data_IF_681886219613
#
_entry.id   IF_681886219613
#
_cell.length_a   1.000
_cell.length_b   1.000
_cell.length_c   1.000
_cell.angle_alpha   90.00
_cell.angle_beta   90.00
_cell.angle_gamma   90.00
#
_symmetry.space_group_name_H-M   'P 1'
#
loop_
_entity.id
_entity.type
_entity.pdbx_description
1 polymer ?
#
# COMPACT_ATOMS: atom_id res chain seq x y z
N UNK A 1 18.76 -11.55 12.90
CA UNK A 1 18.70 -10.43 12.45
C UNK A 1 17.43 -9.83 12.23
N UNK A 2 17.04 -8.60 12.84
CA UNK A 2 15.60 -8.16 13.10
C UNK A 2 15.07 -7.35 11.42
N UNK A 3 13.61 -8.15 10.45
CA UNK A 3 13.58 -8.20 9.54
C UNK A 3 13.23 -6.25 9.19
N UNK A 4 14.23 -6.13 8.02
CA UNK A 4 14.04 -4.62 7.44
C UNK A 4 12.53 -3.88 6.95
N UNK A 5 12.29 -3.09 7.50
CA UNK A 5 10.25 -2.47 6.86
C UNK A 5 10.70 -2.51 5.10
N UNK A 6 9.43 -2.60 4.90
CA UNK A 6 9.28 -2.48 3.16
C UNK A 6 8.69 -1.19 3.53
N UNK A 7 8.64 -0.33 2.28
CA UNK A 7 7.86 0.69 1.99
C UNK A 7 7.42 0.48 0.41
N UNK A 8 5.84 0.46 0.48
CA UNK A 8 5.57 0.42 -1.07
C UNK A 8 5.36 2.22 -1.11
N UNK A 9 6.38 2.40 -2.33
CA UNK A 9 6.09 3.56 -2.39
C UNK A 9 5.74 4.08 -4.15
N UNK A 10 5.36 5.68 -4.07
CA UNK A 10 4.84 6.02 -5.28
C UNK A 10 6.24 7.27 -5.13
N UNK A 11 7.18 7.42 -5.86
CA UNK A 11 7.74 8.85 -5.59
C UNK A 11 7.13 9.94 -6.13
N UNK A 12 6.20 9.62 -6.57
CA UNK A 12 5.27 10.88 -7.18
C UNK A 12 4.20 11.37 -6.40
N UNK A 13 4.08 10.40 -4.81
CA UNK A 13 3.29 11.08 -4.22
C UNK A 13 4.07 12.14 -3.21
N UNK A 14 3.48 12.86 -2.59
CA UNK A 14 3.95 13.56 -1.62
C UNK A 14 4.19 12.88 -0.17
N UNK A 15 2.48 12.36 0.37
CA UNK A 15 2.59 11.02 1.36
C UNK A 15 4.06 10.54 1.25
N UNK A 16 3.93 9.52 0.27
CA UNK A 16 5.15 8.53 0.32
C UNK A 16 6.25 9.45 0.46
N UNK A 17 6.53 10.35 -0.15
CA UNK A 17 7.91 10.93 0.11
C UNK A 17 8.02 11.53 1.64
N UNK A 18 7.26 12.18 2.08
CA UNK A 18 7.27 12.16 3.51
C UNK A 18 7.40 11.10 4.36
N UNK A 19 7.00 10.01 4.06
CA UNK A 19 7.43 8.84 4.61
C UNK A 19 8.65 8.20 4.73
N UNK A 20 9.12 8.35 3.50
CA UNK A 20 10.24 8.04 3.60
C UNK A 20 11.46 8.84 4.15
N UNK A 21 11.43 9.97 4.03
CA UNK A 21 11.87 11.34 4.62
C UNK A 21 12.07 11.00 6.60
N UNK A 22 10.86 10.73 7.01
CA UNK A 22 10.50 10.38 8.13
C UNK A 22 10.89 9.44 8.53
N UNK A 23 11.79 7.94 7.87
CA UNK A 23 12.27 7.45 8.72
C UNK A 23 13.75 6.98 8.23
N UNK A 24 14.42 8.14 6.91
CA UNK A 24 15.55 8.53 6.88
C UNK A 24 16.19 9.04 8.31
N UNK A 25 15.22 10.07 8.55
CA UNK A 25 15.59 11.18 10.05
C UNK A 25 15.62 9.94 11.51
N UNK A 26 14.90 8.97 10.96
CA UNK A 26 14.90 8.46 12.55
C UNK A 26 15.76 7.30 12.56
N UNK A 27 16.85 7.38 11.14
CA UNK A 27 17.95 6.63 10.51
C UNK A 27 17.56 4.91 10.60
N UNK A 28 16.19 5.15 10.34
CA UNK A 28 15.43 3.14 9.94
C UNK A 28 16.06 2.78 8.23
N UNK A 29 16.61 1.69 8.56
CA UNK A 29 17.25 0.92 7.24
C UNK A 29 15.62 0.09 6.71
N UNK A 30 15.44 0.54 5.51
CA UNK A 30 14.15 0.21 4.67
C UNK A 30 14.49 -0.49 3.50
N UNK A 31 13.56 -1.12 3.29
CA UNK A 31 13.21 -1.53 1.50
C UNK A 31 12.43 -1.05 0.89
N UNK A 32 12.64 -0.09 -0.09
CA UNK A 32 11.64 0.38 -1.24
C UNK A 32 11.14 -0.55 -2.05
N UNK A 33 10.16 -0.72 -2.41
CA UNK A 33 9.25 -1.05 -3.24
C UNK A 33 8.94 -0.20 -4.01
N UNK A 34 8.90 0.22 -5.24
CA UNK A 34 8.28 0.71 -6.14
C UNK A 34 7.03 -0.24 -7.02
N UNK A 35 5.92 0.07 -6.42
CA UNK A 35 4.57 -0.65 -6.82
C UNK A 35 3.92 -0.76 -7.41
N UNK A 36 4.45 0.56 -8.22
CA UNK A 36 3.78 0.79 -9.93
C UNK A 36 4.77 0.09 -10.88
N UNK A 37 5.63 -0.15 -10.60
CA UNK A 37 6.40 -1.40 -11.65
C UNK A 37 6.78 -2.28 -11.23
N UNK A 38 6.95 -2.52 -9.76
CA UNK A 38 6.70 -4.09 -9.26
C UNK A 38 5.83 -4.43 -7.89
N UNK A 39 4.65 -4.48 -8.72
CA UNK A 39 3.58 -4.43 -7.42
C UNK A 39 3.77 -5.75 -6.78
N UNK A 40 3.00 -5.96 -5.64
CA UNK A 40 3.12 -7.28 -5.10
C UNK A 40 2.44 -8.49 -5.78
N UNK A 41 2.35 -9.42 -5.17
CA UNK A 41 1.36 -10.57 -5.90
C UNK A 41 0.40 -10.61 -5.15
N UNK A 42 -1.11 -11.21 -5.62
CA UNK A 42 -2.18 -11.69 -5.10
C UNK A 42 -1.67 -11.98 -3.66
N UNK A 43 -1.05 -12.95 -2.99
CA UNK A 43 -0.42 -13.55 -2.28
C UNK A 43 -0.18 -12.33 -1.37
N UNK A 44 0.92 -11.84 -1.63
CA UNK A 44 1.61 -10.50 -0.54
C UNK A 44 0.42 -9.36 -0.47
N UNK A 45 -0.31 -9.06 -1.12
CA UNK A 45 -1.45 -8.28 -1.34
C UNK A 45 -2.44 -8.57 -0.33
N UNK A 46 -2.83 -9.89 -0.37
CA UNK A 46 -3.83 -10.81 0.91
C UNK A 46 -3.34 -10.36 2.02
N UNK A 47 -1.79 -10.62 2.35
CA UNK A 47 -1.25 -10.95 3.52
C UNK A 47 -1.39 -9.08 4.64
N UNK A 48 -0.93 -8.43 3.23
CA UNK A 48 -0.94 -6.77 4.20
C UNK A 48 -2.16 -6.16 4.09
N UNK A 49 -3.19 -6.50 3.04
CA UNK A 49 -4.67 -6.50 4.31
C UNK A 49 -5.07 -7.00 5.52
N UNK A 50 -4.49 -8.10 5.45
CA UNK A 50 -4.49 -8.43 6.75
C UNK A 50 -4.06 -8.00 8.13
N UNK A 51 -2.27 -7.77 7.63
CA UNK A 51 -1.82 -7.22 8.17
C UNK A 51 -2.30 -5.62 8.28
N UNK A 52 -3.16 -5.00 8.01
CA UNK A 52 -3.70 -4.11 7.86
C UNK A 52 -4.82 -3.52 8.43
N UNK A 53 -5.57 -4.95 8.87
CA UNK A 53 -6.93 -5.10 9.10
C UNK A 53 -7.88 -4.22 8.02
N UNK A 54 -7.92 -4.28 7.15
CA UNK A 54 -8.81 -3.89 5.81
C UNK A 54 -8.90 -4.83 5.51
N UNK A 55 -10.31 -4.20 4.20
CA UNK A 55 -10.69 -4.84 2.85
C UNK A 55 -10.24 -4.20 1.60
N UNK A 56 -9.92 -4.61 0.72
CA UNK A 56 -9.56 -3.88 -0.75
C UNK A 56 -10.11 -2.92 -0.84
N UNK A 57 -11.66 -2.79 -0.94
CA UNK A 57 -12.23 -1.77 -0.94
C UNK A 57 -11.89 -0.50 0.19
N UNK A 58 -11.13 -0.78 1.37
CA UNK A 58 -10.68 0.17 1.94
C UNK A 58 -9.61 1.15 1.85
N UNK A 59 -8.63 0.28 0.70
CA UNK A 59 -7.26 1.28 0.27
C UNK A 59 -7.32 1.24 -1.10
N UNK A 60 -8.59 0.77 -1.75
CA UNK A 60 -8.34 1.25 -3.44
C UNK A 60 -8.98 2.84 -3.86
N UNK A 61 -7.85 3.21 -4.20
CA UNK A 61 -8.04 4.50 -4.62
C UNK A 61 -9.68 5.14 -5.96
N UNK A 62 -10.54 4.97 -5.45
CA UNK A 62 -12.07 5.23 -6.51
C UNK A 62 -11.84 6.42 -7.09
N UNK A 63 -10.68 7.52 -6.78
CA UNK A 63 -10.67 9.05 -7.61
C UNK A 63 -10.45 9.03 -8.35
N UNK A 64 -9.15 7.71 -8.67
CA UNK A 64 -8.01 7.65 -10.00
C UNK A 64 -8.77 7.31 -11.47
N UNK A 65 -8.64 7.82 -12.10
CA UNK A 65 -9.08 8.21 -13.32
C UNK A 65 -9.34 6.56 -13.98
N UNK A 66 -8.30 5.61 -13.84
CA UNK A 66 -8.16 4.28 -14.09
C UNK A 66 -9.48 3.28 -13.59
N UNK A 67 -9.67 4.03 -11.92
CA UNK A 67 -11.16 3.38 -11.64
C UNK A 67 -12.36 3.94 -12.32
N UNK A 68 -12.32 5.19 -12.57
CA UNK A 68 -13.59 4.97 -13.68
C UNK A 68 -13.67 4.49 -15.14
N UNK A 69 -12.28 4.83 -15.59
CA UNK A 69 -12.32 3.75 -16.52
C UNK A 69 -12.66 2.35 -16.83
N UNK A 70 -12.24 1.70 -15.87
CA UNK A 70 -12.51 -0.13 -15.68
C UNK A 70 -13.91 0.08 -15.10
N UNK A 71 -14.91 1.34 -15.08
CA UNK A 71 -16.17 1.03 -14.82
C UNK A 71 -16.56 0.48 -13.27
N UNK A 72 -15.57 0.55 -12.61
CA UNK A 72 -15.92 -0.02 -11.56
C UNK A 72 -16.45 0.98 -10.53
N UNK A 73 -17.12 0.15 -9.18
CA UNK A 73 -17.85 0.85 -8.38
C UNK A 73 -18.23 0.43 -6.88
N UNK A 74 -17.54 0.88 -5.95
CA UNK A 74 -17.48 0.19 -4.41
C UNK A 74 -18.24 -0.63 -3.78
N UNK A 75 -20.00 -0.29 -4.80
CA UNK A 75 -20.99 -1.64 -4.46
C UNK A 75 -20.99 -2.69 -5.21
N UNK A 76 -20.08 -2.78 -6.34
CA UNK A 76 -20.05 -3.76 -7.07
C UNK A 76 -19.97 -5.18 -5.96
N UNK A 77 -20.18 -6.26 -5.98
CA UNK A 77 -20.49 -7.66 -5.32
C UNK A 77 -19.48 -8.30 -6.05
N UNK A 78 -18.45 -7.83 -5.50
CA UNK A 78 -17.35 -8.87 -6.44
C UNK A 78 -16.18 -9.42 -5.15
N UNK A 79 -15.95 -10.65 -5.63
CA UNK A 79 -15.00 -11.50 -4.13
C UNK A 79 -13.96 -10.77 -4.12
N UNK A 80 -13.25 -10.44 -2.81
CA UNK A 80 -11.45 -10.30 -2.11
C UNK A 80 -10.93 -10.46 -3.00
N UNK A 81 -10.54 -11.72 -4.11
CA UNK A 81 -9.85 -12.23 -4.88
C UNK A 81 -9.67 -11.48 -5.77
N UNK A 82 -10.88 -10.64 -6.01
CA UNK A 82 -11.44 -10.01 -7.87
C UNK A 82 -10.69 -8.80 -6.90
N UNK A 83 -11.14 -8.27 -5.91
CA UNK A 83 -10.46 -6.89 -6.00
C UNK A 83 -8.88 -6.82 -5.65
N UNK A 84 -8.59 -8.03 -5.28
CA UNK A 84 -7.13 -7.79 -4.99
C UNK A 84 -6.40 -8.16 -6.65
N UNK A 85 -6.96 -8.61 -7.69
CA UNK A 85 -6.36 -8.97 -8.61
C UNK A 85 -6.52 -7.64 -9.37
N UNK A 86 -7.58 -6.90 -9.38
CA UNK A 86 -7.78 -5.62 -10.14
C UNK A 86 -6.70 -4.43 -9.66
N UNK A 87 -6.66 -3.96 -8.51
CA UNK A 87 -5.04 -3.56 -7.64
C UNK A 87 -4.12 -3.61 -8.57
N UNK A 88 -3.53 -5.35 -8.70
CA UNK A 88 -2.12 -5.89 -8.97
C UNK A 88 -2.16 -5.94 -10.65
N UNK A 89 -3.36 -5.31 -11.13
CA UNK A 89 -3.06 -5.60 -12.67
C UNK A 89 -3.53 -4.03 -12.86
N UNK A 90 -3.68 -3.17 -11.84
CA UNK A 90 -3.57 -1.84 -12.32
C UNK A 90 -2.98 -0.97 -10.90
N UNK A 91 -2.23 -1.18 -10.48
CA UNK A 91 -1.20 -0.77 -8.81
C UNK A 91 -1.74 1.10 -8.52
N UNK A 92 -1.91 1.72 -9.93
CA UNK A 92 -2.30 3.25 -9.48
C UNK A 92 -3.33 3.35 -8.25
N UNK A 93 -4.26 2.19 -8.56
CA UNK A 93 -5.55 1.86 -7.54
C UNK A 93 -5.12 1.70 -6.28
N UNK A 94 -4.26 1.43 -5.74
CA UNK A 94 -3.20 0.94 -4.31
C UNK A 94 -3.36 2.27 -3.92
N UNK A 95 -3.73 2.02 -2.59
CA UNK A 95 -3.50 3.17 -1.67
C UNK A 95 -1.92 3.50 -0.72
N UNK A 96 -1.42 4.44 -0.93
CA UNK A 96 0.03 4.47 -0.41
C UNK A 96 0.49 5.86 -0.04
N UNK A 97 1.72 5.23 1.23
CA UNK A 97 2.57 4.54 0.94
C UNK A 97 2.20 3.38 2.07
N UNK A 98 2.34 2.35 1.52
CA UNK A 98 2.25 1.52 2.81
C UNK A 98 3.59 1.11 3.18
N UNK A 99 3.51 0.73 4.77
CA UNK A 99 4.91 -0.04 5.23
C UNK A 99 4.42 -1.12 6.01
N UNK A 100 5.37 -2.17 5.40
CA UNK A 100 5.38 -3.29 6.11
C UNK A 100 6.67 -3.70 6.96
N UNK A 101 6.02 -3.52 8.62
CA UNK A 101 7.23 -4.08 9.13
C UNK A 101 7.42 -5.59 10.01
N UNK A 102 7.93 -6.59 9.46
CA UNK A 102 7.55 -7.75 10.05
C UNK A 102 6.11 -8.28 10.07
N UNK A 103 5.06 -8.86 10.97
CA UNK A 103 4.13 -9.19 11.09
C UNK A 103 2.95 -8.08 11.16
N UNK A 104 3.38 -6.88 10.82
CA UNK A 104 2.77 -5.27 11.31
C UNK A 104 2.79 -4.81 9.52
N UNK A 105 1.30 -3.89 9.45
CA UNK A 105 1.53 -3.34 7.78
C UNK A 105 0.46 -1.97 8.50
N UNK A 106 0.85 -0.60 8.05
CA UNK A 106 0.46 0.16 8.25
C UNK A 106 0.27 1.17 6.85
N UNK A 107 -0.25 2.15 6.54
CA UNK A 107 -0.56 3.26 6.00
C UNK A 107 -0.03 4.42 6.64
N UNK A 108 0.73 5.03 5.68
CA UNK A 108 1.88 6.48 6.03
C UNK A 108 0.66 7.82 5.99
N UNK A 109 -0.48 7.44 5.92
CA UNK A 109 -1.39 8.81 6.05
C UNK A 109 -2.27 8.85 7.03
N UNK A 110 -1.98 10.12 8.37
CA UNK A 110 -0.40 11.12 7.81
C UNK A 110 0.78 9.94 7.95
N UNK A 111 1.83 10.63 7.41
CA UNK A 111 3.01 9.56 7.33
C UNK A 111 3.70 9.43 8.92
N UNK A 112 3.34 9.95 9.85
CA UNK A 112 3.86 9.97 11.44
C UNK A 112 3.31 8.45 11.89
N UNK A 113 2.12 7.98 11.05
CA UNK A 113 1.27 6.58 11.08
C UNK A 113 2.44 5.58 11.39
N UNK A 114 3.34 5.66 10.58
CA UNK A 114 4.43 4.68 10.23
C UNK A 114 5.57 4.04 11.75
N UNK A 115 5.21 5.27 12.79
CA UNK A 115 6.26 5.39 14.26
C UNK A 115 6.00 4.05 14.71
N UNK A 116 4.52 3.78 14.59
CA UNK A 116 3.78 2.69 15.47
C UNK A 116 3.81 1.23 15.15
N UNK A 117 4.79 1.38 13.98
CA UNK A 117 5.22 0.13 14.09
C UNK A 117 6.73 -0.64 13.57
N UNK A 118 7.47 0.64 14.14
CA UNK A 118 8.59 0.65 13.96
C UNK A 118 9.74 0.05 15.25
#
# INVERSE_FOLDING_TARGET
>A
MPPIPKVYHNPECSKSRATLQLLKERKQEIKIIEYLEEPPTAEELDRILRQLDKKPIEIIREKEDRFSELGLSLNDNRSREEWIQIMIDNPTLMERPIVVNNDKAILGRPPENVIEIL
#
